data_IF_298523706382
#
_entry.id   IF_298523706382
#
_cell.length_a   1.000
_cell.length_b   1.000
_cell.length_c   1.000
_cell.angle_alpha   90.00
_cell.angle_beta   90.00
_cell.angle_gamma   90.00
#
_symmetry.space_group_name_H-M   'P 1'
#
loop_
_entity.id
_entity.type
_entity.pdbx_description
1 polymer ?
#
# COMPACT_ATOMS: atom_id res chain seq x y z
N UNK A 1 -11.57 3.59 -1.50
CA UNK A 1 -11.10 3.12 -2.88
C UNK A 1 -11.43 2.15 -3.47
N UNK A 2 -11.12 1.21 -3.23
CA UNK A 2 -11.51 -0.84 -3.85
C UNK A 2 -13.34 -0.58 -3.78
N UNK A 3 -13.86 -0.46 -3.55
CA UNK A 3 -15.51 -0.33 -3.33
C UNK A 3 -15.69 0.64 -4.53
N UNK A 4 -15.19 1.71 -5.13
CA UNK A 4 -15.09 2.87 -6.02
C UNK A 4 -14.61 2.31 -7.27
N UNK A 5 -13.65 1.67 -7.27
CA UNK A 5 -12.74 0.96 -8.61
C UNK A 5 -13.67 -0.32 -8.99
N UNK A 6 -14.52 -1.03 -7.88
CA UNK A 6 -14.95 -2.24 -8.27
C UNK A 6 -16.96 -1.29 -9.01
N UNK A 7 -17.38 -0.49 -8.69
CA UNK A 7 -18.38 0.31 -9.27
C UNK A 7 -17.84 0.43 -10.73
N UNK A 8 -17.05 0.84 -11.10
CA UNK A 8 -16.55 1.54 -12.08
C UNK A 8 -16.45 0.57 -13.16
N UNK A 9 -17.87 1.07 -14.52
CA UNK A 9 -17.71 0.05 -15.66
C UNK A 9 -16.72 -0.48 -16.46
N UNK A 10 -15.35 0.91 -16.16
CA UNK A 10 -14.34 0.38 -16.69
C UNK A 10 -13.35 -0.01 -16.50
N UNK A 11 -13.78 -0.69 -15.27
CA UNK A 11 -12.62 -1.48 -14.12
C UNK A 11 -12.93 -3.17 -14.28
N UNK A 12 -12.36 -3.75 -15.00
CA UNK A 12 -12.46 -5.20 -15.26
C UNK A 12 -12.82 -6.07 -13.82
N UNK A 13 -11.50 -5.70 -13.38
CA UNK A 13 -11.63 -6.43 -12.01
C UNK A 13 -10.67 -5.48 -10.93
N UNK A 14 -11.05 -5.91 -9.75
CA UNK A 14 -10.09 -5.11 -8.52
C UNK A 14 -9.35 -6.24 -7.36
N UNK A 15 -8.24 -6.17 -7.14
CA UNK A 15 -7.31 -7.01 -6.31
C UNK A 15 -7.42 -6.67 -5.44
N UNK A 16 -8.06 -7.27 -4.14
CA UNK A 16 -7.08 -6.30 -2.78
C UNK A 16 -6.90 -7.18 -1.96
N UNK A 17 -5.79 -6.15 -1.49
CA UNK A 17 -4.36 -7.44 -0.73
C UNK A 17 -5.08 -7.01 0.43
N UNK A 18 -5.00 -7.84 1.37
CA UNK A 18 -5.27 -8.16 2.78
C UNK A 18 -4.64 -8.89 3.14
N UNK A 19 -3.90 -8.01 4.70
CA UNK A 19 -2.69 -9.64 5.17
C UNK A 19 -3.66 -10.63 6.10
N UNK A 20 -3.58 -11.60 6.31
CA UNK A 20 -4.11 -12.28 7.45
C UNK A 20 -3.65 -11.70 8.79
N UNK A 21 -4.49 -12.07 9.88
CA UNK A 21 -3.94 -11.93 11.70
C UNK A 21 -4.22 -13.68 11.77
N UNK A 22 -3.39 -13.62 12.95
CA UNK A 22 -3.65 -15.33 13.33
C UNK A 22 -4.92 -15.33 13.64
N UNK A 23 -5.70 -14.70 14.32
CA UNK A 23 -7.49 -14.84 14.63
C UNK A 23 -8.16 -14.23 13.58
N UNK A 24 -8.11 -13.70 12.15
CA UNK A 24 -8.99 -13.58 10.97
C UNK A 24 -8.48 -13.69 9.54
N UNK A 25 -9.13 -14.05 9.05
CA UNK A 25 -8.45 -14.39 6.94
C UNK A 25 -8.54 -13.14 6.70
N UNK A 26 -8.06 -13.27 5.48
CA UNK A 26 -7.84 -11.52 4.28
C UNK A 26 -9.59 -11.64 4.40
N UNK A 27 -10.27 -12.60 4.26
CA UNK A 27 -11.87 -11.80 3.66
C UNK A 27 -12.54 -11.48 4.96
N UNK A 28 -12.15 -12.40 6.06
CA UNK A 28 -13.37 -12.07 7.45
C UNK A 28 -12.95 -10.50 7.70
N UNK A 29 -11.32 -9.99 7.51
CA UNK A 29 -10.87 -8.54 8.05
C UNK A 29 -11.42 -7.44 6.50
N UNK A 30 -11.29 -8.21 5.20
CA UNK A 30 -12.46 -7.49 4.51
C UNK A 30 -13.53 -6.70 4.59
N UNK A 31 -14.52 -7.71 5.35
CA UNK A 31 -15.60 -7.75 5.37
C UNK A 31 -15.73 -7.06 6.17
N UNK A 32 -15.39 -7.28 7.41
CA UNK A 32 -15.05 -6.43 8.63
C UNK A 32 -15.04 -4.70 8.19
N UNK A 33 -13.84 -4.08 7.24
CA UNK A 33 -13.76 -3.36 7.00
C UNK A 33 -15.51 -3.01 6.25
N UNK A 34 -15.57 -3.42 5.29
CA UNK A 34 -17.36 -3.34 4.52
C UNK A 34 -18.80 -2.55 5.94
N UNK A 35 -18.30 -3.62 6.83
CA UNK A 35 -19.21 -3.38 7.41
C UNK A 35 -18.98 -2.13 8.00
N UNK A 36 -17.71 -1.62 8.90
CA UNK A 36 -17.30 -0.86 9.74
C UNK A 36 -17.80 0.68 8.96
N UNK A 37 -17.34 0.41 7.40
CA UNK A 37 -17.64 1.79 6.98
C UNK A 37 -18.83 1.87 6.23
N UNK A 38 -19.60 1.01 6.37
CA UNK A 38 -21.16 1.03 6.08
C UNK A 38 -21.15 0.73 4.51
N UNK A 39 -19.91 0.14 3.87
CA UNK A 39 -20.00 0.18 2.28
C UNK A 39 -21.49 -1.05 1.54
N UNK A 40 -22.07 -0.72 0.78
CA UNK A 40 -22.79 -1.59 0.41
C UNK A 40 -22.28 -2.73 -0.69
N UNK A 41 -22.87 -3.95 -0.58
CA UNK A 41 -22.36 -5.07 -1.19
C UNK A 41 -22.51 -5.55 -2.62
N UNK A 42 -23.07 -4.68 -3.54
CA UNK A 42 -23.64 -4.62 -4.96
C UNK A 42 -22.01 -4.41 -5.88
N UNK A 43 -21.15 -4.23 -5.30
CA UNK A 43 -19.65 -4.10 -5.96
C UNK A 43 -18.90 -5.20 -5.42
N UNK A 44 -18.96 -6.34 -4.73
CA UNK A 44 -18.32 -7.04 -4.17
C UNK A 44 -17.89 -8.68 -5.59
N UNK A 45 -18.89 -8.11 -6.79
CA UNK A 45 -18.27 -9.57 -7.21
C UNK A 45 -17.44 -9.58 -8.13
N UNK A 46 -17.04 -8.16 -8.20
CA UNK A 46 -15.38 -7.82 -9.04
C UNK A 46 -14.40 -7.83 -8.07
N UNK A 47 -14.51 -8.03 -7.07
CA UNK A 47 -12.99 -7.87 -5.73
C UNK A 47 -12.51 -9.68 -5.54
N UNK A 48 -11.44 -9.48 -6.05
CA UNK A 48 -10.81 -10.80 -5.26
C UNK A 48 -9.86 -10.21 -4.21
N UNK A 49 -10.15 -10.84 -3.24
CA UNK A 49 -9.32 -10.30 -2.28
C UNK A 49 -8.26 -11.70 -2.00
N UNK A 50 -6.70 -10.75 -1.89
CA UNK A 50 -5.73 -11.64 -1.76
C UNK A 50 -5.29 -11.79 -0.59
N UNK A 51 -4.97 -12.78 0.16
CA UNK A 51 -3.86 -12.83 1.27
C UNK A 51 -2.87 -12.64 0.86
N UNK A 52 -2.24 -11.17 0.78
CA UNK A 52 -1.05 -10.75 0.67
C UNK A 52 -0.51 -9.75 1.51
N UNK A 53 0.83 -9.46 1.55
CA UNK A 53 1.81 -8.16 2.20
C UNK A 53 2.90 -8.00 1.48
N UNK A 54 2.69 -6.63 1.14
CA UNK A 54 4.15 -6.04 0.58
C UNK A 54 5.68 -6.72 1.54
N UNK A 55 5.28 -6.72 2.61
CA UNK A 55 6.39 -7.35 3.35
C UNK A 55 7.11 -8.32 3.32
N UNK A 56 6.32 -9.28 2.80
CA UNK A 56 7.04 -10.51 2.64
C UNK A 56 7.24 -10.97 0.85
N UNK A 57 7.90 -12.05 0.34
CA UNK A 57 8.83 -12.11 -0.85
C UNK A 57 6.98 -12.51 -1.63
N UNK A 58 7.28 -12.36 -2.98
CA UNK A 58 6.09 -12.32 -3.58
C UNK A 58 4.79 -12.37 -2.95
N UNK A 59 5.21 -10.85 -2.12
CA UNK A 59 4.05 -10.54 -1.22
C UNK A 59 3.39 -11.60 -0.55
N UNK A 60 3.91 -12.63 -0.31
CA UNK A 60 3.55 -13.88 0.40
C UNK A 60 2.76 -14.54 -0.09
N UNK A 61 2.14 -14.63 -1.45
CA UNK A 61 2.21 -15.53 -2.74
C UNK A 61 3.04 -16.76 -3.30
N UNK A 62 2.46 -17.43 -3.90
CA UNK A 62 3.43 -18.24 -4.80
C UNK A 62 3.92 -17.56 -6.16
N UNK A 63 5.05 -17.81 -6.42
CA UNK A 63 5.88 -17.11 -7.39
C UNK A 63 5.36 -16.99 -8.62
N UNK A 64 4.01 -18.36 -8.99
CA UNK A 64 3.89 -18.55 -10.57
C UNK A 64 2.42 -16.92 -10.58
N UNK A 65 1.63 -17.28 -9.37
CA UNK A 65 0.43 -16.21 -8.91
C UNK A 65 1.04 -15.02 -8.88
N UNK A 66 2.25 -14.68 -8.37
CA UNK A 66 3.12 -13.42 -8.26
C UNK A 66 3.13 -12.82 -9.82
N UNK A 67 3.96 -13.38 -10.97
CA UNK A 67 4.12 -13.73 -11.58
C UNK A 67 3.04 -13.04 -12.89
N UNK A 68 2.16 -13.97 -12.99
CA UNK A 68 0.74 -13.68 -13.64
C UNK A 68 0.25 -12.36 -13.11
N UNK A 69 0.17 -11.78 -12.09
CA UNK A 69 -0.30 -11.07 -11.59
C UNK A 69 0.63 -9.63 -11.77
N UNK A 70 1.90 -9.62 -12.42
CA UNK A 70 2.92 -9.04 -12.81
C UNK A 70 2.81 -8.06 -14.31
N UNK A 71 1.79 -9.12 -14.92
CA UNK A 71 1.78 -9.36 -16.34
C UNK A 71 0.22 -8.98 -16.99
N UNK A 72 -0.94 -8.64 -15.75
CA UNK A 72 -1.62 -8.29 -15.57
C UNK A 72 -2.50 -7.12 -15.64
N UNK A 73 -1.86 -6.76 -14.23
CA UNK A 73 -1.81 -5.88 -13.31
C UNK A 73 -1.41 -4.66 -13.93
N UNK A 74 -2.44 -3.48 -14.36
CA UNK A 74 -2.16 -2.31 -14.69
C UNK A 74 -1.96 -1.15 -14.05
N UNK A 75 -2.49 -0.96 -13.02
CA UNK A 75 -2.82 0.27 -11.84
C UNK A 75 -2.75 -0.20 -10.70
N UNK A 76 -1.82 -0.16 -10.21
CA UNK A 76 -1.35 -0.09 -8.84
C UNK A 76 -1.85 1.40 -7.85
N UNK A 77 -2.81 0.51 -7.11
CA UNK A 77 -3.07 2.21 -5.81
C UNK A 77 -2.34 1.57 -4.62
N UNK A 78 -1.24 2.14 -3.89
CA UNK A 78 -0.67 1.82 -2.45
C UNK A 78 -1.08 3.16 -1.57
N UNK A 79 -2.12 2.45 -1.19
CA UNK A 79 -2.66 3.27 -0.08
C UNK A 79 -2.49 2.57 1.74
N UNK A 80 -1.37 1.77 1.38
CA UNK A 80 -0.85 0.89 2.98
C UNK A 80 0.19 1.84 3.38
N UNK A 81 0.14 2.15 4.77
CA UNK A 81 0.98 2.74 5.33
C UNK A 81 1.38 2.79 6.83
N UNK A 82 2.21 2.79 7.65
CA UNK A 82 1.83 3.31 8.83
C UNK A 82 0.83 4.45 9.41
N UNK A 83 0.06 4.59 10.31
CA UNK A 83 -0.14 5.96 11.07
C UNK A 83 -0.04 5.83 12.36
N UNK A 84 1.53 5.36 12.66
CA UNK A 84 1.83 5.34 14.08
C UNK A 84 2.88 6.25 14.09
N UNK A 85 2.56 7.56 14.64
CA UNK A 85 3.48 8.60 14.61
C UNK A 85 4.27 8.74 15.95
N UNK A 86 4.29 7.19 16.66
CA UNK A 86 5.14 7.39 18.01
C UNK A 86 6.27 6.89 17.72
N UNK A 87 6.60 5.86 16.07
CA UNK A 87 7.29 5.37 15.99
C UNK A 87 8.61 5.78 15.02
N UNK A 88 9.95 5.69 15.31
CA UNK A 88 10.94 6.22 14.44
C UNK A 88 10.70 5.49 13.75
N UNK A 89 11.82 6.26 12.25
CA UNK A 89 11.70 5.64 10.79
C UNK A 89 12.32 4.49 11.03
N UNK A 90 13.48 4.10 11.82
CA UNK A 90 14.10 2.73 11.48
C UNK A 90 13.54 1.62 11.93
N UNK A 91 12.58 1.89 12.97
CA UNK A 91 11.39 0.87 13.46
C UNK A 91 10.62 0.93 12.38
N UNK A 92 9.86 1.57 11.34
CA UNK A 92 8.55 1.54 10.85
C UNK A 92 9.82 0.81 9.24
N UNK A 93 11.30 1.37 9.11
CA UNK A 93 11.52 1.12 7.32
C UNK A 93 11.27 -0.02 6.81
N UNK A 94 11.45 -1.15 7.36
CA UNK A 94 11.41 -2.25 6.82
C UNK A 94 10.09 -2.63 6.23
N UNK A 95 9.09 -2.00 7.57
CA UNK A 95 7.70 -2.69 7.04
C UNK A 95 6.76 -1.61 5.68
N UNK A 96 7.41 -0.51 5.66
CA UNK A 96 6.74 0.37 4.72
C UNK A 96 7.67 1.14 3.87
N UNK A 97 9.15 1.55 3.87
CA UNK A 97 9.97 1.79 2.58
C UNK A 97 10.65 0.27 1.98
N UNK A 98 10.67 -0.35 2.80
CA UNK A 98 11.16 -1.59 1.83
C UNK A 98 10.06 -2.27 1.20
N UNK A 99 8.55 -2.79 2.14
CA UNK A 99 8.04 -2.84 0.86
C UNK A 99 7.33 -1.76 -0.01
N UNK A 100 7.38 -0.96 0.23
CA UNK A 100 7.06 -0.16 -0.87
C UNK A 100 8.14 -0.17 -2.23
N UNK A 101 9.33 -0.54 -1.82
CA UNK A 101 10.27 -0.94 -2.85
C UNK A 101 9.77 -2.00 -3.49
N UNK A 102 9.22 -3.21 -2.96
CA UNK A 102 8.78 -4.17 -3.92
C UNK A 102 7.85 -4.15 -4.21
N UNK A 103 6.83 -2.64 -3.87
CA UNK A 103 5.49 -2.43 -4.98
C UNK A 103 5.81 -1.78 -5.96
N UNK A 104 7.30 -0.72 -5.94
CA UNK A 104 7.85 -0.21 -7.17
C UNK A 104 8.42 -1.61 -8.27
N UNK A 105 9.08 -2.29 -7.59
CA UNK A 105 9.60 -3.78 -8.43
C UNK A 105 8.37 -4.35 -9.06
N UNK A 106 7.45 -4.53 -8.74
CA UNK A 106 6.51 -5.20 -8.95
C UNK A 106 5.84 -4.29 -10.44
N UNK A 107 5.82 -2.98 -9.96
CA UNK A 107 5.07 -1.93 -10.54
C UNK A 107 6.12 -2.10 -12.37
N UNK A 108 7.49 -2.77 -12.47
CA UNK A 108 8.81 -2.81 -13.43
C UNK A 108 8.36 -4.24 -13.85
N UNK A 109 7.57 -4.98 -13.35
CA UNK A 109 8.14 -6.54 -14.32
C UNK A 109 7.01 -7.01 -14.81
N UNK A 110 7.14 -7.93 -16.12
CA UNK A 110 5.57 -7.86 -16.86
C UNK A 110 5.69 -6.90 -17.59
N UNK A 111 3.98 -6.19 -17.56
CA UNK A 111 3.68 -5.00 -17.88
C UNK A 111 3.80 -3.44 -16.74
N UNK A 112 4.26 -2.31 -18.04
CA UNK A 112 4.62 -1.34 -17.44
C UNK A 112 3.20 -1.09 -16.55
N UNK A 113 3.24 -0.52 -15.16
CA UNK A 113 2.03 -0.11 -14.38
C UNK A 113 2.15 1.18 -14.14
N UNK A 114 0.60 1.57 -13.86
CA UNK A 114 0.40 3.06 -13.62
C UNK A 114 0.36 2.94 -11.83
N UNK A 115 1.13 3.32 -11.10
CA UNK A 115 1.23 3.58 -9.39
C UNK A 115 0.81 5.07 -8.80
N UNK A 116 -0.40 4.67 -8.19
CA UNK A 116 -0.88 6.09 -7.66
C UNK A 116 -0.44 6.12 -6.09
N UNK A 117 0.34 6.79 -5.74
CA UNK A 117 0.90 6.89 -4.28
C UNK A 117 -0.19 7.98 -3.10
N UNK A 118 -0.24 7.20 -1.83
CA UNK A 118 -1.00 8.13 -1.43
C UNK A 118 0.52 8.91 -0.45
N UNK A 119 0.47 10.08 -0.21
CA UNK A 119 1.69 10.72 0.01
C UNK A 119 0.89 11.68 1.76
N UNK A 120 1.50 11.86 2.17
CA UNK A 120 0.64 13.04 3.14
C UNK A 120 1.60 14.10 3.48
N UNK A 121 0.48 15.43 4.36
CA UNK A 121 1.09 16.54 4.19
C UNK A 121 2.41 16.57 5.09
N UNK A 122 2.55 15.93 6.21
CA UNK A 122 3.28 16.12 7.18
C UNK A 122 4.59 15.54 6.20
N UNK A 123 5.10 14.73 4.74
CA UNK A 123 6.04 15.04 4.57
C UNK A 123 6.60 16.41 3.81
N UNK A 124 5.79 17.17 3.23
CA UNK A 124 6.23 18.18 2.84
C UNK A 124 7.02 19.95 3.99
N UNK A 125 6.81 19.00 5.24
CA UNK A 125 8.09 20.06 6.27
C UNK A 125 9.59 19.43 6.03
N UNK A 126 9.60 17.86 5.13
CA UNK A 126 11.15 18.18 4.48
C UNK A 126 11.57 18.37 3.29
N UNK A 127 12.03 19.37 3.31
CA UNK A 127 12.68 20.20 2.10
C UNK A 127 14.15 19.87 1.76
N UNK A 128 15.01 19.06 2.70
CA UNK A 128 16.32 18.99 2.83
C UNK A 128 16.49 17.77 3.37
N UNK A 129 17.45 16.45 3.28
CA UNK A 129 18.15 15.42 4.19
C UNK A 129 18.56 15.79 5.26
N UNK A 130 18.71 16.93 5.80
CA UNK A 130 19.21 17.52 6.68
C UNK A 130 18.28 17.75 8.23
N UNK A 131 16.50 17.80 7.61
CA UNK A 131 15.35 17.90 8.15
C UNK A 131 15.13 16.67 8.94
N UNK A 132 15.41 15.51 8.48
CA UNK A 132 15.76 13.99 9.01
C UNK A 132 15.90 13.84 10.39
N UNK A 133 16.73 14.73 11.01
CA UNK A 133 17.23 14.71 12.13
C UNK A 133 16.99 15.77 13.36
N UNK A 134 16.02 16.57 12.84
CA UNK A 134 14.88 17.62 13.66
C UNK A 134 14.31 17.11 15.09
N UNK A 135 14.63 17.00 16.14
CA UNK A 135 14.38 16.41 17.29
C UNK A 135 12.89 16.87 17.74
N UNK A 136 12.61 18.16 17.15
CA UNK A 136 11.62 19.31 17.62
C UNK A 136 10.16 19.51 17.61
N UNK A 137 9.74 18.46 16.92
CA UNK A 137 8.08 18.41 16.04
C UNK A 137 7.96 16.57 16.04
N UNK A 138 6.69 16.38 16.49
CA UNK A 138 5.33 14.87 15.83
C UNK A 138 5.81 15.48 14.44
N UNK A 139 5.88 16.64 13.76
CA UNK A 139 6.36 16.28 12.15
C UNK A 139 7.32 15.57 11.50
N UNK A 140 8.34 15.54 12.68
CA UNK A 140 9.75 14.86 12.42
C UNK A 140 8.94 13.12 12.93
N UNK A 141 8.26 12.96 13.13
CA UNK A 141 8.28 11.12 13.40
C UNK A 141 8.20 10.29 11.93
N UNK A 142 8.82 8.96 12.53
CA UNK A 142 8.75 8.31 11.26
C UNK A 142 7.88 7.83 10.53
N UNK A 143 6.49 8.31 11.04
CA UNK A 143 5.36 8.36 9.60
C UNK A 143 5.51 9.77 8.51
N UNK A 144 5.89 10.24 8.74
CA UNK A 144 6.06 11.57 8.20
C UNK A 144 7.71 11.49 7.17
N UNK A 145 8.49 11.40 7.68
CA UNK A 145 9.81 10.92 7.88
C UNK A 145 9.39 9.72 6.21
N UNK A 146 9.18 8.10 6.30
CA UNK A 146 9.06 7.50 5.61
C UNK A 146 7.91 7.70 4.51
N UNK A 147 7.07 8.77 4.18
CA UNK A 147 6.22 9.45 3.62
C UNK A 147 6.93 10.38 2.81
N UNK A 148 7.95 10.75 3.43
CA UNK A 148 9.06 11.80 2.12
C UNK A 148 9.60 11.03 1.38
N UNK A 149 10.48 10.33 2.00
CA UNK A 149 11.02 8.84 1.70
C UNK A 149 10.23 7.86 0.26
N UNK A 150 9.39 7.53 0.52
CA UNK A 150 8.86 6.80 -0.60
C UNK A 150 7.87 7.65 -1.65
N UNK A 151 7.64 9.18 -1.61
CA UNK A 151 7.35 10.09 -2.19
C UNK A 151 8.44 10.83 -3.24
N UNK A 152 9.72 11.23 -2.68
CA UNK A 152 11.30 11.24 -3.46
C UNK A 152 11.47 10.34 -4.35
N UNK A 153 11.15 8.94 -4.38
CA UNK A 153 11.03 7.58 -5.29
C UNK A 153 10.34 8.13 -6.55
N UNK A 154 9.72 8.70 -6.78
CA UNK A 154 8.60 9.11 -7.92
C UNK A 154 9.61 10.43 -8.47
N UNK A 155 10.57 11.24 -7.63
CA UNK A 155 11.27 12.08 -8.51
C UNK A 155 12.40 12.25 -9.32
N UNK A 156 12.65 10.71 -9.57
CA UNK A 156 13.84 10.36 -10.30
C UNK A 156 13.66 10.44 -11.64
#
# INVERSE_FOLDING_TARGET
MTARLSADPQVEHVLAMVRRTPEKTAEQRFNEALIRYRIKAAFLENITILNASPTEPYWGLDRRTYVELAEQVRWVFNCASSTEYDLSYLQIRQDWVMSFLQVLQFCMQGISKHLSYIGSAGARFYEHPRDFNRPDSWWYSGYAQMKWVNGESFDG
#
